data_IF_229961002636
#
_entry.id   IF_229961002636
#
_cell.length_a   1.000
_cell.length_b   1.000
_cell.length_c   1.000
_cell.angle_alpha   90.00
_cell.angle_beta   90.00
_cell.angle_gamma   90.00
#
_symmetry.space_group_name_H-M   'P 1'
#
loop_
_entity.id
_entity.type
_entity.pdbx_description
1 polymer ?
#
# COMPACT_ATOMS: atom_id res chain seq x y z
N UNK A 1 -38.30 -11.23 49.59
CA UNK A 1 -38.63 -12.84 48.77
C UNK A 1 -38.16 -12.39 47.01
N UNK A 2 -39.11 -11.32 47.01
CA UNK A 2 -39.44 -11.72 45.71
C UNK A 2 -37.78 -10.89 44.97
N UNK A 3 -37.11 -9.89 45.20
CA UNK A 3 -36.28 -9.25 44.59
C UNK A 3 -34.72 -10.48 44.10
N UNK A 4 -34.23 -10.97 45.00
CA UNK A 4 -33.44 -11.82 45.20
C UNK A 4 -33.71 -12.75 44.57
N UNK A 5 -35.29 -13.36 43.65
CA UNK A 5 -35.07 -14.46 42.09
C UNK A 5 -34.98 -13.46 41.44
N UNK A 6 -34.98 -12.45 40.85
CA UNK A 6 -35.20 -11.70 39.71
C UNK A 6 -33.57 -11.69 39.35
N UNK A 7 -32.73 -11.07 40.47
CA UNK A 7 -31.47 -10.95 40.69
C UNK A 7 -30.65 -12.77 40.19
N UNK A 8 -31.35 -13.30 40.27
CA UNK A 8 -30.30 -15.05 39.88
C UNK A 8 -31.13 -14.97 38.94
N UNK A 9 -32.21 -14.74 38.15
CA UNK A 9 -32.40 -15.09 36.88
C UNK A 9 -31.74 -14.21 35.73
N UNK A 10 -31.10 -13.05 36.24
CA UNK A 10 -30.72 -12.59 35.56
C UNK A 10 -29.21 -12.90 35.20
N UNK A 11 -28.56 -13.69 36.17
CA UNK A 11 -27.14 -14.02 35.59
C UNK A 11 -26.83 -15.72 35.25
N UNK A 12 -28.26 -16.09 34.50
CA UNK A 12 -28.15 -16.95 34.38
C UNK A 12 -28.75 -17.04 32.17
N UNK A 13 -28.57 -15.88 32.00
CA UNK A 13 -28.67 -15.31 30.35
C UNK A 13 -27.39 -15.87 30.03
N UNK A 14 -27.95 -17.42 29.08
CA UNK A 14 -26.66 -17.50 28.20
C UNK A 14 -26.03 -16.10 27.53
N UNK A 15 -24.36 -15.29 28.16
CA UNK A 15 -23.73 -14.90 27.36
C UNK A 15 -23.76 -15.29 26.17
N UNK A 16 -24.51 -14.45 25.08
CA UNK A 16 -24.50 -15.09 23.87
C UNK A 16 -23.20 -15.00 23.54
N UNK A 17 -22.46 -15.78 23.24
CA UNK A 17 -20.88 -15.54 22.44
C UNK A 17 -21.13 -14.87 21.39
N UNK A 18 -20.56 -14.19 21.14
CA UNK A 18 -20.56 -13.44 19.05
C UNK A 18 -19.82 -14.78 18.90
N UNK A 19 -20.13 -15.76 18.50
CA UNK A 19 -19.07 -16.79 17.82
C UNK A 19 -17.99 -15.83 17.01
N UNK A 20 -16.50 -15.23 17.62
CA UNK A 20 -15.88 -15.05 16.45
C UNK A 20 -15.81 -15.82 15.22
N UNK A 21 -16.28 -15.23 14.24
CA UNK A 21 -16.46 -16.60 12.84
C UNK A 21 -14.72 -16.00 12.52
N UNK A 22 -13.96 -17.16 12.87
CA UNK A 22 -12.46 -17.47 12.35
C UNK A 22 -12.88 -16.63 10.36
N UNK A 23 -11.87 -15.52 10.56
CA UNK A 23 -11.73 -14.65 9.32
C UNK A 23 -11.86 -15.86 8.56
N UNK A 24 -12.65 -15.66 7.31
CA UNK A 24 -12.33 -16.92 5.95
C UNK A 24 -11.34 -16.54 5.42
N UNK A 25 -10.17 -17.69 4.93
CA UNK A 25 -9.00 -17.91 4.42
C UNK A 25 -9.22 -17.32 3.58
N UNK A 26 -7.94 -16.08 3.14
CA UNK A 26 -7.95 -15.51 2.17
C UNK A 26 -7.53 -16.30 1.18
N UNK A 27 -8.08 -16.70 -0.11
CA UNK A 27 -7.81 -17.67 -1.28
C UNK A 27 -6.54 -16.66 -2.27
N UNK A 28 -5.56 -17.78 -2.35
CA UNK A 28 -4.15 -17.31 -3.32
C UNK A 28 -4.09 -18.29 -4.32
N UNK A 29 -3.60 -17.97 -5.58
CA UNK A 29 -3.46 -18.57 -6.47
C UNK A 29 -1.63 -19.32 -6.00
N UNK A 30 -1.49 -20.54 -6.47
CA UNK A 30 -0.24 -21.19 -6.41
C UNK A 30 0.53 -20.49 -7.50
N UNK A 31 1.89 -20.67 -7.51
CA UNK A 31 2.34 -20.14 -8.45
C UNK A 31 2.49 -20.70 -10.22
N UNK A 32 2.24 -21.74 -10.02
CA UNK A 32 1.78 -22.61 -11.39
C UNK A 32 0.45 -22.36 -11.37
N UNK A 33 -0.46 -21.88 -10.62
CA UNK A 33 -1.84 -21.66 -11.13
C UNK A 33 -2.37 -20.09 -11.35
N UNK A 34 -1.17 -18.90 -11.52
CA UNK A 34 -0.93 -18.44 -11.87
C UNK A 34 -1.65 -17.46 -13.63
N UNK A 35 -2.50 -17.04 -13.73
CA UNK A 35 -2.96 -16.78 -14.90
C UNK A 35 -2.01 -15.96 -16.01
N UNK A 36 -1.47 -16.83 -17.00
CA UNK A 36 -0.29 -16.15 -18.09
C UNK A 36 -0.85 -14.48 -18.28
N UNK A 37 -0.06 -13.71 -18.12
CA UNK A 37 -0.39 -12.33 -19.27
C UNK A 37 -0.67 -12.31 -20.82
N UNK A 38 -1.84 -12.02 -21.08
CA UNK A 38 -2.29 -12.11 -22.48
C UNK A 38 -1.01 -11.54 -23.51
N UNK A 39 -1.02 -11.66 -24.37
CA UNK A 39 0.26 -10.75 -25.22
C UNK A 39 0.08 -10.01 -25.76
N UNK A 40 1.27 -8.71 -25.34
CA UNK A 40 1.03 -7.62 -25.65
C UNK A 40 0.68 -6.41 -24.34
N UNK A 41 0.22 -6.86 -23.51
CA UNK A 41 -0.18 -6.66 -22.12
C UNK A 41 1.00 -6.59 -21.14
N UNK A 42 1.51 -6.04 -20.49
CA UNK A 42 2.71 -5.44 -19.51
C UNK A 42 1.71 -5.12 -18.56
N UNK A 43 3.09 -5.71 -17.09
CA UNK A 43 2.59 -5.24 -15.66
C UNK A 43 3.74 -4.76 -14.85
N UNK A 44 3.43 -3.33 -14.79
CA UNK A 44 4.59 -2.68 -14.19
C UNK A 44 3.72 -2.53 -12.34
N UNK A 45 4.56 -3.03 -11.38
CA UNK A 45 4.40 -2.67 -10.35
C UNK A 45 5.13 -0.92 -9.76
N UNK A 46 4.46 0.18 -9.66
CA UNK A 46 4.91 1.69 -8.94
C UNK A 46 5.10 1.34 -7.43
N UNK A 47 5.49 1.41 -7.27
CA UNK A 47 5.89 1.57 -5.65
C UNK A 47 6.76 3.17 -5.01
N UNK A 48 6.03 3.31 -4.00
CA UNK A 48 6.19 4.28 -4.01
C UNK A 48 6.52 4.25 -2.00
N UNK A 49 7.93 4.49 -2.11
CA UNK A 49 8.62 4.15 -0.46
C UNK A 49 8.58 5.39 0.58
N UNK A 50 7.93 5.45 1.63
CA UNK A 50 7.96 6.71 2.63
C UNK A 50 9.17 6.97 3.34
N UNK A 51 9.80 7.48 2.78
CA UNK A 51 11.45 8.33 2.48
C UNK A 51 11.91 9.00 1.46
N UNK A 52 12.75 9.71 2.16
CA UNK A 52 13.54 10.51 1.29
C UNK A 52 14.22 10.22 0.32
N UNK A 53 15.03 8.70 0.97
CA UNK A 53 16.19 8.12 0.23
C UNK A 53 16.04 6.82 0.69
N UNK A 54 15.72 5.82 -0.25
CA UNK A 54 15.18 4.66 -0.36
C UNK A 54 16.79 3.94 -0.88
N UNK A 55 16.99 2.38 0.24
CA UNK A 55 17.89 2.02 -0.16
C UNK A 55 17.02 0.79 -0.73
N UNK A 56 17.27 0.08 -2.20
CA UNK A 56 16.84 -0.96 -2.68
C UNK A 56 17.19 -2.16 -1.81
N UNK A 57 18.48 -2.38 -1.31
CA UNK A 57 18.94 -3.66 -1.14
C UNK A 57 18.41 -3.59 0.64
N UNK A 58 17.93 -2.61 0.38
CA UNK A 58 17.72 -2.47 2.71
C UNK A 58 15.98 -1.86 2.93
N UNK A 59 14.99 -2.49 2.39
CA UNK A 59 13.62 -1.68 2.50
C UNK A 59 13.42 -1.72 3.98
N UNK A 60 13.83 -0.72 4.78
CA UNK A 60 13.55 -0.25 6.45
C UNK A 60 12.20 -0.07 6.25
N UNK A 61 11.28 0.35 5.01
CA UNK A 61 10.49 1.63 4.83
C UNK A 61 9.35 1.08 4.12
N UNK A 62 8.23 1.55 4.54
CA UNK A 62 6.71 0.72 4.14
C UNK A 62 6.82 1.62 2.73
N UNK A 63 5.53 0.97 1.64
CA UNK A 63 5.87 1.30 0.48
C UNK A 63 4.27 1.85 0.87
N UNK A 64 3.52 3.15 0.90
CA UNK A 64 2.51 3.59 1.08
C UNK A 64 1.87 3.77 -0.29
N UNK A 65 2.24 3.89 -1.72
CA UNK A 65 2.08 3.84 -2.55
C UNK A 65 2.35 2.39 -3.05
N UNK A 66 1.21 1.84 -3.80
CA UNK A 66 1.63 0.93 -4.39
C UNK A 66 0.21 0.76 -5.45
N UNK A 67 0.65 0.95 -6.69
CA UNK A 67 0.43 1.07 -8.17
C UNK A 67 0.46 0.22 -9.11
N UNK A 68 -0.37 -0.73 -10.03
CA UNK A 68 -0.44 -1.26 -10.69
C UNK A 68 -0.25 -0.76 -11.97
N UNK A 69 0.79 -0.41 -12.93
CA UNK A 69 0.50 -0.02 -13.94
C UNK A 69 0.45 -1.27 -15.20
N UNK A 70 -0.90 -0.86 -16.17
CA UNK A 70 -0.86 -2.11 -16.79
C UNK A 70 -1.21 -1.25 -18.34
N UNK A 71 -0.11 -1.84 -19.39
CA UNK A 71 0.43 -1.04 -20.42
C UNK A 71 -0.39 -2.55 -21.56
N UNK A 72 -1.87 -2.10 -22.00
CA UNK A 72 -2.24 -2.97 -23.35
C UNK A 72 -1.95 -2.12 -24.61
N UNK A 73 -0.42 -2.99 -25.37
CA UNK A 73 -0.32 -2.74 -26.50
C UNK A 73 -0.71 -2.44 -27.43
N UNK A 74 -1.88 -3.99 -27.73
CA UNK A 74 -2.86 -4.11 -28.62
C UNK A 74 -4.47 -3.31 -28.40
N UNK A 75 -4.69 -2.63 -27.59
CA UNK A 75 -5.58 -2.03 -27.41
C UNK A 75 -5.39 -0.74 -27.22
N UNK A 76 -4.37 -0.88 -27.11
CA UNK A 76 -3.40 0.85 -27.10
C UNK A 76 -4.36 1.71 -25.55
N UNK A 77 -4.00 1.26 -24.72
CA UNK A 77 -4.37 1.65 -23.49
C UNK A 77 -3.47 1.58 -22.19
N UNK A 78 -3.53 2.63 -21.48
CA UNK A 78 -3.05 2.51 -20.20
C UNK A 78 -3.78 2.30 -18.75
N UNK A 79 -3.68 1.26 -18.07
CA UNK A 79 -4.48 1.49 -16.88
C UNK A 79 -3.74 1.48 -15.51
N UNK A 80 -4.50 1.94 -14.71
CA UNK A 80 -3.67 2.61 -13.30
C UNK A 80 -4.74 1.72 -11.96
N UNK A 81 -4.52 0.79 -11.90
CA UNK A 81 -5.37 0.35 -10.04
C UNK A 81 -4.25 0.50 -9.32
N UNK A 82 -4.77 1.32 -7.72
CA UNK A 82 -4.27 1.72 -6.66
C UNK A 82 -4.41 0.15 -5.81
N UNK A 83 -3.43 -0.40 -5.10
CA UNK A 83 -3.68 -0.90 -4.19
C UNK A 83 -3.68 -0.23 -2.85
N UNK A 84 -4.74 -0.31 -1.85
CA UNK A 84 -4.58 0.45 -0.46
C UNK A 84 -3.75 -0.22 0.22
N UNK A 85 -2.92 0.90 0.93
CA UNK A 85 -1.83 -0.04 1.89
C UNK A 85 -2.32 -0.55 2.96
N UNK A 86 -3.26 -0.46 3.67
CA UNK A 86 -3.76 -1.22 4.58
C UNK A 86 -4.39 -2.56 4.55
N UNK A 87 -4.72 -2.97 3.25
CA UNK A 87 -4.97 -3.98 2.55
C UNK A 87 -4.17 -5.00 3.48
N UNK A 88 -5.21 -5.98 3.96
CA UNK A 88 -4.95 -7.22 4.39
C UNK A 88 -4.71 -8.34 3.57
N UNK A 89 -3.47 -9.13 4.02
CA UNK A 89 -3.04 -10.04 2.84
C UNK A 89 -2.46 -11.24 3.91
N UNK A 90 -2.45 -12.38 3.04
CA UNK A 90 -1.40 -13.39 3.48
C UNK A 90 -0.16 -13.01 3.03
N UNK A 91 0.84 -12.89 3.87
CA UNK A 91 2.54 -12.32 4.07
C UNK A 91 2.93 -13.81 3.69
N UNK A 92 4.17 -14.11 3.02
CA UNK A 92 5.14 -14.93 2.62
C UNK A 92 5.22 -15.74 3.89
N UNK A 93 5.31 -15.69 5.07
CA UNK A 93 5.54 -16.09 6.12
C UNK A 93 4.29 -17.04 6.77
N UNK A 94 2.98 -17.06 5.76
CA UNK A 94 2.21 -17.58 6.61
C UNK A 94 0.94 -16.59 7.61
N UNK A 95 1.84 -15.14 7.74
CA UNK A 95 0.84 -14.91 8.64
C UNK A 95 -0.36 -13.50 8.25
N UNK A 96 -1.06 -13.35 8.31
CA UNK A 96 -1.90 -11.93 7.97
C UNK A 96 -1.22 -10.59 8.31
N UNK A 97 -1.26 -9.52 7.35
CA UNK A 97 -0.81 -8.20 7.48
C UNK A 97 -1.10 -7.28 6.42
N UNK A 98 -0.70 -6.14 6.60
CA UNK A 98 -1.17 -4.99 5.91
C UNK A 98 0.51 -4.96 4.77
N UNK A 99 -0.54 -4.73 3.42
CA UNK A 99 0.57 -5.31 2.43
C UNK A 99 1.34 -4.01 2.14
N UNK A 100 1.10 -3.27 2.93
CA UNK A 100 2.36 -1.81 2.73
C UNK A 100 3.75 -2.33 3.46
N UNK A 101 3.44 -3.37 4.74
CA UNK A 101 4.80 -3.80 5.57
C UNK A 101 5.18 -5.47 4.65
N UNK A 102 4.64 -5.43 3.28
CA UNK A 102 5.28 -6.99 3.01
C UNK A 102 6.99 -6.55 2.47
N UNK A 103 6.61 -5.38 1.84
CA UNK A 103 8.53 -5.36 0.96
C UNK A 103 9.14 -5.01 1.91
N UNK A 104 9.05 -4.12 3.22
CA UNK A 104 10.19 -4.22 4.93
C UNK A 104 10.11 -4.77 4.99
N UNK A 105 9.27 -6.41 4.73
CA UNK A 105 9.96 -7.30 5.88
C UNK A 105 10.45 -8.74 4.83
N UNK A 106 9.85 -8.74 3.96
CA UNK A 106 10.56 -10.03 2.20
C UNK A 106 11.26 -9.16 0.80
N UNK A 107 11.25 -8.32 1.11
CA UNK A 107 11.57 -7.90 0.26
C UNK A 107 10.43 -7.32 -1.11
N UNK A 108 11.25 -6.43 -2.41
CA UNK A 108 10.09 -6.23 -3.10
C UNK A 108 9.76 -7.02 -3.71
N UNK A 109 10.95 -8.19 -4.05
CA UNK A 109 10.11 -9.75 -5.17
C UNK A 109 9.08 -10.14 -3.63
N UNK A 110 9.41 -10.49 -2.50
CA UNK A 110 8.40 -10.80 -1.92
C UNK A 110 6.86 -9.71 -1.71
N UNK A 111 6.89 -9.11 -2.21
CA UNK A 111 5.43 -8.03 -2.31
C UNK A 111 5.06 -8.31 -3.65
N UNK A 112 5.74 -8.12 -4.91
CA UNK A 112 5.18 -8.81 -6.04
C UNK A 112 4.98 -10.45 -6.01
N UNK A 113 5.56 -10.92 -5.28
CA UNK A 113 4.91 -12.52 -5.28
C UNK A 113 3.49 -12.19 -4.14
N UNK A 114 3.34 -11.83 -3.27
CA UNK A 114 1.86 -11.42 -2.99
C UNK A 114 1.06 -10.77 -3.41
N UNK A 115 1.40 -10.26 -4.18
CA UNK A 115 0.04 -9.24 -5.09
C UNK A 115 -0.30 -10.39 -6.38
N UNK A 116 0.97 -11.11 -6.82
CA UNK A 116 0.37 -12.24 -8.13
C UNK A 116 -0.08 -13.56 -7.40
N UNK A 117 0.32 -13.49 -5.95
CA UNK A 117 -0.97 -14.70 -5.20
C UNK A 117 -2.13 -14.25 -5.16
N UNK A 118 -2.20 -13.39 -5.01
CA UNK A 118 -3.62 -12.63 -4.29
C UNK A 118 -4.18 -12.48 -4.98
N UNK A 119 -4.24 -12.05 -6.39
CA UNK A 119 -4.69 -11.20 -7.82
C UNK A 119 -4.90 -12.08 -8.89
N UNK A 120 -3.70 -13.04 -9.01
CA UNK A 120 -3.57 -13.94 -9.82
C UNK A 120 -2.97 -12.95 -10.78
N UNK A 121 -1.93 -12.35 -10.76
CA UNK A 121 -1.26 -11.47 -11.68
C UNK A 121 0.30 -11.92 -11.90
N UNK A 122 0.65 -11.87 -13.05
CA UNK A 122 2.38 -11.98 -13.36
C UNK A 122 3.00 -10.78 -13.45
N UNK A 123 3.51 -10.21 -12.65
CA UNK A 123 4.11 -9.08 -12.60
C UNK A 123 5.75 -9.54 -11.97
N UNK A 124 6.60 -8.98 -12.99
CA UNK A 124 7.83 -9.44 -12.85
C UNK A 124 8.91 -8.41 -12.82
N UNK A 125 8.13 -6.93 -13.07
CA UNK A 125 8.97 -5.49 -12.56
C UNK A 125 8.21 -4.73 -11.95
N UNK A 126 9.08 -3.87 -11.36
CA UNK A 126 8.79 -2.73 -10.57
C UNK A 126 9.39 -1.38 -10.64
N UNK A 127 8.89 -0.06 -10.44
CA UNK A 127 9.25 0.95 -10.41
C UNK A 127 8.95 1.77 -8.84
N UNK A 128 10.64 1.90 -8.16
CA UNK A 128 10.28 2.18 -6.86
C UNK A 128 10.72 3.69 -7.01
N UNK A 129 10.05 4.48 -6.55
CA UNK A 129 10.49 6.21 -6.43
C UNK A 129 10.45 6.19 -4.21
N UNK A 130 10.71 7.43 -4.44
CA UNK A 130 10.95 7.80 -2.83
C UNK A 130 10.83 8.99 -2.99
N UNK A 131 10.29 10.29 -1.83
CA UNK A 131 10.11 11.46 -1.51
C UNK A 131 11.33 12.43 -3.17
N UNK A 132 12.22 12.17 -2.56
CA UNK A 132 13.56 12.76 -3.85
C UNK A 132 12.93 12.49 -5.04
N UNK A 133 12.94 11.66 -5.73
CA UNK A 133 12.76 10.93 -7.00
C UNK A 133 11.51 11.77 -7.43
N UNK A 134 10.57 11.45 -6.34
CA UNK A 134 8.90 12.04 -7.13
C UNK A 134 9.28 13.61 -7.16
N UNK A 135 9.73 14.65 -6.33
CA UNK A 135 10.64 15.81 -6.67
C UNK A 135 11.07 16.13 -8.10
N UNK A 136 11.73 15.56 -8.03
CA UNK A 136 12.98 15.26 -9.06
C UNK A 136 11.65 15.12 -10.50
N UNK A 137 11.03 13.92 -10.92
CA UNK A 137 10.52 14.09 -11.38
C UNK A 137 9.68 15.01 -11.92
N UNK A 138 8.30 15.25 -10.78
CA UNK A 138 7.57 16.95 -11.28
C UNK A 138 8.36 17.98 -11.70
N UNK A 139 9.77 18.45 -10.80
CA UNK A 139 10.97 19.26 -11.19
C UNK A 139 10.42 19.31 -12.98
N UNK A 140 11.43 18.00 -13.39
CA UNK A 140 11.48 17.76 -14.82
C UNK A 140 10.09 17.81 -16.02
N UNK A 141 9.39 17.78 -15.33
CA UNK A 141 7.86 18.10 -16.16
C UNK A 141 7.77 19.50 -16.16
N UNK A 142 8.16 20.23 -15.20
CA UNK A 142 8.20 21.76 -15.38
C UNK A 142 7.17 22.09 -14.28
N UNK A 143 6.76 21.50 -12.93
CA UNK A 143 6.62 21.48 -11.83
C UNK A 143 4.89 21.35 -11.72
N UNK A 144 3.97 21.86 -10.40
CA UNK A 144 2.70 22.19 -10.83
C UNK A 144 2.34 23.02 -10.45
N UNK A 145 1.29 23.40 -10.41
CA UNK A 145 0.81 25.12 -9.87
C UNK A 145 -0.25 25.04 -9.06
N UNK A 146 0.08 24.75 -7.43
CA UNK A 146 -0.85 24.70 -6.80
C UNK A 146 -1.54 25.97 -5.89
N UNK A 147 -2.78 26.11 -6.25
CA UNK A 147 -3.58 27.20 -4.97
C UNK A 147 -3.70 27.42 -3.55
N UNK A 148 -2.84 27.94 -3.03
CA UNK A 148 -2.80 27.46 -1.55
C UNK A 148 -3.58 29.60 -0.64
N UNK A 149 -3.72 28.78 0.17
CA UNK A 149 -3.99 30.05 1.27
C UNK A 149 -3.21 31.01 1.68
N UNK A 150 -3.16 32.21 2.08
CA UNK A 150 -2.18 32.23 2.86
C UNK A 150 -1.85 32.15 4.42
N UNK A 151 -3.01 31.21 5.01
CA UNK A 151 -2.32 30.48 5.92
C UNK A 151 -1.55 29.54 5.95
N UNK A 152 -1.59 28.42 4.66
CA UNK A 152 -1.26 27.72 4.24
C UNK A 152 0.61 28.05 3.55
N UNK A 153 0.37 28.71 3.32
CA UNK A 153 1.47 29.74 2.74
C UNK A 153 2.46 30.02 3.77
N UNK A 154 2.09 30.24 5.17
CA UNK A 154 2.94 30.41 5.87
C UNK A 154 3.24 29.35 6.84
N UNK A 155 2.26 28.47 6.80
CA UNK A 155 2.55 27.02 7.44
C UNK A 155 4.01 26.34 6.80
N UNK A 156 4.13 26.01 5.09
CA UNK A 156 4.96 25.46 4.88
C UNK A 156 6.36 26.30 4.51
N UNK A 157 5.91 27.87 4.69
CA UNK A 157 7.57 28.45 5.09
C UNK A 157 8.07 28.16 6.55
N UNK A 158 7.17 28.32 7.19
CA UNK A 158 7.60 27.77 8.54
C UNK A 158 8.15 26.50 8.53
N UNK A 159 7.58 25.62 7.87
CA UNK A 159 8.49 23.86 8.02
C UNK A 159 9.07 23.85 7.19
N UNK A 160 9.27 24.57 6.02
CA UNK A 160 10.66 24.93 4.81
C UNK A 160 12.18 25.49 5.85
N UNK A 161 11.45 26.43 6.36
CA UNK A 161 13.09 27.16 7.49
C UNK A 161 13.66 26.49 8.11
N UNK A 162 12.57 25.41 8.90
CA UNK A 162 12.57 24.77 10.28
C UNK A 162 13.53 22.93 9.42
N UNK A 163 13.40 22.81 8.03
CA UNK A 163 14.67 22.15 7.91
C UNK A 163 16.16 22.89 6.86
N UNK A 164 16.69 22.84 7.38
CA UNK A 164 17.98 23.61 6.79
C UNK A 164 19.11 22.76 6.25
N UNK A 165 18.33 21.98 5.26
CA UNK A 165 18.98 21.26 4.27
C UNK A 165 18.16 21.22 3.10
N UNK A 166 17.18 21.86 3.46
CA UNK A 166 16.70 22.16 1.81
C UNK A 166 16.99 23.18 0.90
N UNK A 167 17.82 23.18 0.01
CA UNK A 167 17.72 24.27 -1.32
C UNK A 167 16.29 24.62 -1.77
N UNK A 168 16.16 25.84 -1.59
CA UNK A 168 14.97 26.22 -1.77
C UNK A 168 14.30 25.72 -3.32
N UNK A 169 13.38 25.74 -2.69
CA UNK A 169 12.45 25.60 -4.16
C UNK A 169 12.30 26.99 -4.86
N UNK A 170 12.94 26.54 -6.01
CA UNK A 170 12.66 28.22 -6.93
C UNK A 170 11.55 28.12 -7.27
N UNK A 171 10.83 29.21 -7.21
CA UNK A 171 9.41 29.94 -6.94
C UNK A 171 9.89 30.69 -7.77
#
# INVERSE_FOLDING_TARGET
TSIAVLLILCLSLPVCALAQQDPKPIATYAPQDIPKTPEGVHHYLLLCADTWKCDINNMDNYTDGIMLVTVDTVAHRIMLTSFIRDMLVLRPDGKYGRINAVASRFGLQGLMDTINSHFGLEIDKYILVDWTDVGEIIDALGGVDITITSGEATRLRDKLTYKSDWTEPVL
#
